data_IF_860683166986
#
_entry.id   IF_860683166986
#
_cell.length_a   1.000
_cell.length_b   1.000
_cell.length_c   1.000
_cell.angle_alpha   90.00
_cell.angle_beta   90.00
_cell.angle_gamma   90.00
#
_symmetry.space_group_name_H-M   'P 1'
#
loop_
_entity.id
_entity.type
_entity.pdbx_description
1 polymer ?
#
# COMPACT_ATOMS: atom_id res chain seq x y z
N UNK A 1 7.11 4.62 -2.32
CA UNK A 1 7.37 4.56 -3.33
C UNK A 1 7.63 3.16 -4.50
N UNK A 2 9.01 2.12 -3.67
CA UNK A 2 9.53 1.15 -3.54
C UNK A 2 7.65 0.17 -3.60
N UNK A 3 7.16 0.28 -2.98
CA UNK A 3 6.14 -0.99 -2.22
C UNK A 3 4.99 -0.65 -3.99
N UNK A 4 5.03 0.61 -4.09
CA UNK A 4 3.95 1.36 -5.33
C UNK A 4 4.53 0.02 -6.64
N UNK A 5 5.86 0.70 -6.67
CA UNK A 5 6.54 -0.03 -7.93
C UNK A 5 6.68 -1.72 -7.70
N UNK A 6 6.59 -2.45 -7.05
CA UNK A 6 6.79 -3.87 -7.25
C UNK A 6 5.76 -3.98 -6.98
N UNK A 7 4.13 -3.51 -6.24
CA UNK A 7 2.97 -4.02 -6.59
C UNK A 7 2.27 -3.68 -8.12
N UNK A 8 2.44 -2.29 -8.83
CA UNK A 8 2.69 -2.20 -10.27
C UNK A 8 3.20 -3.57 -10.98
N UNK A 9 4.18 -3.83 -10.71
CA UNK A 9 4.69 -5.21 -11.80
C UNK A 9 4.48 -6.62 -11.25
N UNK A 10 3.96 -6.62 -10.19
CA UNK A 10 3.10 -7.86 -10.21
C UNK A 10 1.75 -8.21 -10.42
N UNK A 11 1.22 -6.61 -10.11
CA UNK A 11 -0.18 -6.88 -11.36
C UNK A 11 0.21 -7.19 -12.84
N UNK A 12 1.09 -6.51 -13.05
CA UNK A 12 1.44 -6.26 -14.55
C UNK A 12 2.12 -7.40 -15.32
N UNK A 13 2.83 -8.17 -14.55
CA UNK A 13 3.09 -10.07 -14.99
C UNK A 13 2.44 -10.75 -15.71
N UNK A 14 1.09 -10.75 -14.56
CA UNK A 14 -0.08 -11.67 -14.96
C UNK A 14 -0.56 -11.05 -15.76
N UNK A 15 -1.20 -9.54 -16.20
CA UNK A 15 -1.81 -9.14 -17.35
C UNK A 15 -1.19 -9.51 -18.51
N UNK A 16 0.18 -9.35 -18.66
CA UNK A 16 0.92 -10.05 -19.79
C UNK A 16 1.35 -11.01 -20.37
N UNK A 17 1.15 -12.10 -19.31
CA UNK A 17 1.26 -13.69 -19.18
C UNK A 17 0.01 -14.42 -20.07
N UNK A 18 -1.17 -13.52 -19.26
CA UNK A 18 -2.28 -14.69 -19.32
C UNK A 18 -2.99 -13.78 -19.52
N UNK A 19 -4.15 -14.21 -20.95
CA UNK A 19 -5.11 -13.47 -21.68
C UNK A 19 -6.33 -13.59 -20.35
N UNK A 20 -6.34 -12.62 -19.81
CA UNK A 20 -7.18 -12.16 -18.98
C UNK A 20 -8.92 -12.82 -19.34
N UNK A 21 -9.20 -12.71 -20.57
CA UNK A 21 -10.21 -13.41 -20.68
C UNK A 21 -10.64 -15.17 -20.75
N UNK A 22 -9.67 -15.41 -19.76
CA UNK A 22 -9.32 -17.07 -19.45
C UNK A 22 -9.29 -17.27 -17.73
N UNK A 23 -9.24 -16.59 -17.23
CA UNK A 23 -8.81 -16.26 -16.42
C UNK A 23 -9.03 -14.86 -14.97
N UNK A 24 -10.48 -14.32 -14.68
CA UNK A 24 -10.27 -13.58 -13.98
C UNK A 24 -9.47 -13.39 -12.79
N UNK A 25 -9.68 -14.72 -12.08
CA UNK A 25 -9.37 -14.92 -10.74
C UNK A 25 -7.86 -14.90 -10.29
N UNK A 26 -6.56 -15.08 -11.13
CA UNK A 26 -5.74 -14.69 -11.42
C UNK A 26 -5.12 -13.44 -10.77
N UNK A 27 -5.78 -11.89 -10.87
CA UNK A 27 -5.25 -11.11 -10.81
C UNK A 27 -5.75 -10.91 -9.03
N UNK A 28 -7.26 -11.39 -9.28
CA UNK A 28 -7.85 -11.16 -7.83
C UNK A 28 -6.77 -12.08 -6.80
N UNK A 29 -6.29 -12.97 -6.93
CA UNK A 29 -5.38 -14.14 -6.17
C UNK A 29 -3.86 -13.23 -5.66
N UNK A 30 -3.37 -12.14 -6.93
CA UNK A 30 -2.17 -11.47 -6.36
C UNK A 30 -2.47 -10.28 -6.00
N UNK A 31 -3.43 -9.72 -6.18
CA UNK A 31 -3.84 -8.60 -5.24
C UNK A 31 -4.28 -9.37 -3.74
N UNK A 32 -4.48 -10.33 -3.57
CA UNK A 32 -4.65 -10.80 -1.99
C UNK A 32 -3.63 -11.06 -1.53
N UNK A 33 -2.46 -11.99 -2.36
CA UNK A 33 -1.19 -12.13 -1.84
C UNK A 33 -0.50 -10.79 -1.11
N UNK A 34 -0.42 -9.53 -2.44
CA UNK A 34 -0.32 -8.77 -1.86
C UNK A 34 -0.24 -7.62 -0.76
N UNK A 35 -1.75 -7.82 -0.54
CA UNK A 35 -2.55 -6.59 0.17
C UNK A 35 -2.00 -7.58 1.84
N UNK A 36 -1.80 -9.09 1.69
CA UNK A 36 -1.18 -9.84 3.01
C UNK A 36 0.28 -9.86 3.19
N UNK A 37 1.12 -9.43 1.94
CA UNK A 37 2.09 -9.29 1.91
C UNK A 37 2.95 -8.16 2.95
N UNK A 38 1.96 -6.93 2.46
CA UNK A 38 2.08 -5.12 2.80
C UNK A 38 1.77 -5.10 4.26
N UNK A 39 0.82 -6.05 4.56
CA UNK A 39 -0.36 -6.00 5.32
C UNK A 39 1.02 -6.36 7.04
N UNK A 40 2.15 -7.40 6.69
CA UNK A 40 2.57 -8.04 7.39
C UNK A 40 3.90 -6.69 7.47
N UNK A 41 4.61 -6.26 6.22
CA UNK A 41 5.53 -5.29 6.44
C UNK A 41 4.70 -3.70 7.04
N UNK A 42 3.63 -3.36 7.36
CA UNK A 42 2.67 -2.44 8.11
C UNK A 42 3.18 -3.11 9.40
N UNK A 43 2.81 -4.17 9.83
CA UNK A 43 2.58 -4.74 11.33
C UNK A 43 3.83 -4.84 11.89
N UNK A 44 5.29 -5.38 10.90
CA UNK A 44 6.54 -5.09 11.27
C UNK A 44 7.02 -4.03 11.62
N UNK A 45 6.68 -2.66 10.64
CA UNK A 45 6.82 -1.03 10.59
C UNK A 45 6.60 -1.03 12.47
N UNK A 46 5.05 -0.70 13.07
CA UNK A 46 4.63 -0.44 14.12
C UNK A 46 5.41 -1.32 15.36
N UNK A 47 5.42 -2.65 15.04
CA UNK A 47 6.21 -3.48 16.22
C UNK A 47 7.90 -2.81 16.26
N UNK A 48 8.26 -2.76 15.11
CA UNK A 48 9.89 -2.21 15.29
C UNK A 48 9.99 -1.01 15.81
N UNK A 49 9.58 -0.24 15.49
CA UNK A 49 9.51 1.09 16.59
C UNK A 49 9.38 1.16 18.08
N UNK A 50 8.26 0.25 18.34
CA UNK A 50 7.96 -0.09 19.97
C UNK A 50 9.46 -1.05 20.05
N UNK A 51 10.08 -1.64 19.75
CA UNK A 51 10.93 -1.99 20.67
C UNK A 51 12.48 -2.04 20.86
N UNK A 52 12.49 -0.51 20.45
CA UNK A 52 13.63 0.00 20.55
C UNK A 52 13.97 1.39 21.89
N UNK A 53 12.90 1.67 22.40
CA UNK A 53 12.43 3.25 22.99
C UNK A 53 12.26 2.38 24.55
N UNK A 54 11.56 1.33 24.99
CA UNK A 54 11.22 1.48 26.42
C UNK A 54 9.83 -0.41 26.13
N UNK A 55 10.01 -0.57 27.93
CA UNK A 55 9.15 -1.83 28.13
C UNK A 55 7.79 -1.48 28.00
N UNK A 56 7.65 -0.53 27.51
CA UNK A 56 6.09 0.10 27.69
C UNK A 56 5.96 0.08 26.11
N UNK A 57 4.64 -0.25 25.45
CA UNK A 57 4.03 -0.81 24.23
C UNK A 57 3.45 0.86 23.32
N UNK A 58 4.03 1.92 23.17
CA UNK A 58 4.17 3.06 22.50
C UNK A 58 4.02 2.55 21.11
N UNK A 59 2.66 2.80 20.50
CA UNK A 59 2.29 2.31 19.27
C UNK A 59 3.38 3.58 18.52
N UNK A 60 4.36 3.66 17.96
CA UNK A 60 4.86 4.37 17.11
C UNK A 60 5.01 3.67 15.58
N UNK A 61 5.01 4.62 14.49
CA UNK A 61 4.85 4.09 12.92
C UNK A 61 3.11 4.23 12.81
N UNK A 62 2.41 3.74 13.44
CA UNK A 62 1.17 4.21 12.55
C UNK A 62 0.45 4.56 11.31
N UNK A 63 0.64 5.71 11.19
CA UNK A 63 1.11 6.57 10.21
C UNK A 63 1.93 6.27 8.87
N UNK A 64 2.83 5.85 8.98
CA UNK A 64 3.90 5.21 8.19
C UNK A 64 3.43 3.45 7.64
N UNK A 65 2.97 2.97 8.50
CA UNK A 65 2.59 1.44 7.97
C UNK A 65 1.10 1.94 7.10
N UNK A 66 -0.08 3.27 7.28
CA UNK A 66 -0.59 3.06 6.65
C UNK A 66 -0.42 3.67 5.10
N UNK A 67 0.89 4.63 5.29
CA UNK A 67 1.39 5.21 4.14
C UNK A 67 1.66 4.06 3.44
N UNK A 68 2.40 3.25 4.09
CA UNK A 68 3.20 1.79 3.12
C UNK A 68 1.67 1.13 2.25
N UNK A 69 0.59 1.30 3.44
CA UNK A 69 -0.42 -0.15 2.68
C UNK A 69 -1.09 0.81 0.96
N UNK A 70 -1.36 2.45 1.40
CA UNK A 70 -2.28 3.22 0.28
C UNK A 70 -1.19 3.26 -0.83
N UNK A 71 0.29 3.51 -0.73
CA UNK A 71 1.16 3.11 -1.52
C UNK A 71 1.19 1.72 -2.11
N UNK A 72 0.57 0.70 -1.98
CA UNK A 72 0.64 -0.45 -2.24
C UNK A 72 -0.33 -0.40 -3.42
N UNK A 73 -1.61 -0.12 -2.88
CA UNK A 73 -2.70 0.02 -3.27
C UNK A 73 -2.72 0.78 -4.81
N UNK A 74 -2.64 2.14 -4.44
CA UNK A 74 -1.72 2.97 -5.59
C UNK A 74 -1.20 2.58 -6.80
N UNK A 75 -0.24 1.36 -6.56
CA UNK A 75 0.56 0.64 -7.23
C UNK A 75 -0.42 -0.49 -7.80
N UNK A 76 -1.14 -1.11 -7.33
CA UNK A 76 -2.04 -2.00 -8.23
C UNK A 76 -3.15 -1.47 -8.94
N UNK A 77 -3.85 -0.43 -8.12
CA UNK A 77 -4.29 -0.06 -9.38
C UNK A 77 -3.34 0.90 -10.65
N UNK A 78 -2.47 1.14 -10.72
CA UNK A 78 -1.45 1.74 -11.70
C UNK A 78 -1.52 0.53 -12.76
N UNK A 79 -1.04 -0.49 -12.03
CA UNK A 79 -0.80 -2.20 -12.50
C UNK A 79 -1.75 -2.79 -13.38
N UNK A 80 -3.34 -2.29 -12.77
CA UNK A 80 -4.27 -2.34 -13.70
C UNK A 80 -4.85 -1.84 -14.88
N UNK A 81 -3.82 -0.92 -14.60
CA UNK A 81 -4.40 -0.01 -15.82
C UNK A 81 -5.44 1.49 -15.60
N UNK A 82 -5.80 1.53 -14.18
CA UNK A 82 -6.91 1.96 -13.53
C UNK A 82 -6.34 3.62 -13.37
N UNK A 83 -5.90 4.51 -14.26
CA UNK A 83 -4.92 5.44 -14.11
C UNK A 83 -5.74 6.76 -13.12
N UNK A 84 -6.86 6.87 -13.61
CA UNK A 84 -7.94 7.71 -13.05
C UNK A 84 -7.76 7.23 -11.43
N UNK A 85 -8.36 6.44 -11.28
CA UNK A 85 -8.77 5.81 -9.92
C UNK A 85 -7.48 6.07 -8.61
N UNK A 86 -6.24 5.50 -9.42
CA UNK A 86 -4.78 5.50 -9.04
C UNK A 86 -4.52 7.31 -8.69
N UNK A 87 -4.79 8.22 -9.76
CA UNK A 87 -4.47 9.74 -9.81
C UNK A 87 -5.78 10.62 -8.29
N UNK A 88 -6.75 9.71 -8.20
CA UNK A 88 -7.68 10.43 -7.75
C UNK A 88 -7.25 9.44 -6.47
N UNK A 89 -6.71 8.61 -5.86
CA UNK A 89 -6.46 8.05 -4.63
C UNK A 89 -5.30 8.94 -4.20
N UNK A 90 -4.58 9.21 -5.31
CA UNK A 90 -3.04 9.72 -4.84
C UNK A 90 -3.01 11.16 -4.24
N UNK A 91 -4.09 11.89 -4.57
CA UNK A 91 -4.86 13.36 -4.41
C UNK A 91 -5.37 12.85 -2.99
N UNK A 92 -6.52 11.89 -2.61
CA UNK A 92 -7.12 11.57 -1.49
C UNK A 92 -5.79 11.76 0.01
N UNK A 93 -5.37 10.64 -0.91
CA UNK A 93 -4.03 10.56 -0.10
C UNK A 93 -3.19 11.41 0.72
N UNK A 94 -2.42 12.61 -0.13
CA UNK A 94 -1.93 13.46 -0.23
C UNK A 94 -2.94 14.38 0.56
N UNK A 95 -4.03 14.73 0.52
CA UNK A 95 -4.76 15.47 1.42
C UNK A 95 -5.02 15.17 3.07
N UNK A 96 -5.02 13.85 2.99
CA UNK A 96 -5.58 13.47 4.59
C UNK A 96 -4.22 13.43 5.45
N UNK A 97 -3.18 13.30 4.21
CA UNK A 97 -1.52 12.94 5.28
C UNK A 97 -1.34 14.48 5.70
N UNK A 98 -2.09 15.30 4.75
CA UNK A 98 -1.46 17.03 5.01
C UNK A 98 -2.24 17.43 6.12
N UNK A 99 -3.77 17.22 6.22
CA UNK A 99 -4.95 17.51 7.12
C UNK A 99 -4.04 17.13 8.48
N UNK A 100 -3.82 15.91 8.16
CA UNK A 100 -2.94 14.96 9.81
C UNK A 100 -2.44 15.94 10.21
N UNK A 101 -1.27 16.31 9.55
CA UNK A 101 -0.23 17.05 9.74
C UNK A 101 -0.35 18.10 10.41
N UNK A 102 -1.45 19.32 9.54
CA UNK A 102 -1.65 20.46 10.34
C UNK A 102 -2.55 20.55 11.24
N UNK A 103 -3.36 19.22 11.50
CA UNK A 103 -4.03 19.21 12.90
C UNK A 103 -2.77 18.78 14.11
N UNK A 104 -1.95 18.08 13.91
CA UNK A 104 -0.72 17.94 14.77
C UNK A 104 -0.25 18.95 15.08
N UNK A 105 -0.02 19.80 14.00
CA UNK A 105 0.93 20.88 14.40
C UNK A 105 0.08 22.66 14.68
N UNK A 106 -0.81 22.14 15.05
CA UNK A 106 -1.99 23.24 15.95
C UNK A 106 -2.19 23.08 17.13
#
# INVERSE_FOLDING_TARGET
>A
MLVSFGSAIFVVIPLQIISIQSHPEVVSRVIQGIAAGVGFLGAGEIVRESSQQSQRLEIHGLTSAAAIWVSSGLGIAAGCGLWQLSLVGAIITFAVLNIFKRLENS
#
